data_IF_862144676843
#
_entry.id   IF_862144676843
#
_cell.length_a   1.000
_cell.length_b   1.000
_cell.length_c   1.000
_cell.angle_alpha   90.00
_cell.angle_beta   90.00
_cell.angle_gamma   90.00
#
_symmetry.space_group_name_H-M   'P 1'
#
loop_
_entity.id
_entity.type
_entity.pdbx_description
1 polymer ?
#
# COMPACT_ATOMS: atom_id res chain seq x y z
N UNK A 1 -10.00 3.12 -17.84
CA UNK A 1 -11.55 2.96 -17.60
C UNK A 1 -11.40 4.07 -15.97
N UNK A 2 -12.18 4.87 -16.38
CA UNK A 2 -12.16 5.83 -15.07
C UNK A 2 -13.27 5.82 -14.12
N UNK A 3 -13.10 6.26 -12.91
CA UNK A 3 -13.25 5.51 -11.93
C UNK A 3 -15.11 6.03 -11.65
N UNK A 4 -16.01 6.29 -12.52
CA UNK A 4 -17.02 6.59 -12.95
C UNK A 4 -18.13 5.69 -13.46
N UNK A 5 -17.69 4.55 -14.57
CA UNK A 5 -17.99 3.38 -15.21
C UNK A 5 -18.06 2.42 -14.63
N UNK A 6 -17.77 2.41 -13.20
CA UNK A 6 -17.89 1.20 -12.04
C UNK A 6 -18.99 0.51 -11.12
N UNK A 7 -20.38 0.36 -11.97
CA UNK A 7 -21.37 0.20 -11.32
C UNK A 7 -21.20 -1.15 -10.40
N UNK A 8 -21.37 -1.37 -9.50
CA UNK A 8 -21.32 -2.43 -8.65
C UNK A 8 -22.47 -3.29 -8.30
N UNK A 9 -23.51 -2.55 -9.38
CA UNK A 9 -24.59 -3.76 -9.21
C UNK A 9 -25.39 -3.75 -7.79
N UNK A 10 -24.92 -4.58 -7.53
CA UNK A 10 -25.73 -5.30 -5.65
C UNK A 10 -25.04 -4.49 -4.66
N UNK A 11 -23.53 -3.63 -4.92
CA UNK A 11 -22.82 -2.95 -4.23
C UNK A 11 -21.64 -3.71 -3.96
N UNK A 12 -21.30 -5.40 -4.43
CA UNK A 12 -20.43 -5.91 -3.77
C UNK A 12 -19.65 -6.23 -5.13
N UNK A 13 -18.22 -6.51 -4.55
CA UNK A 13 -17.07 -6.38 -6.11
C UNK A 13 -17.19 -8.33 -5.75
N UNK A 14 -17.06 -8.83 -7.26
CA UNK A 14 -16.60 -9.88 -7.20
C UNK A 14 -15.25 -10.77 -6.54
N UNK A 15 -14.49 -9.34 -6.76
CA UNK A 15 -12.94 -10.23 -6.27
C UNK A 15 -12.59 -8.89 -5.14
N UNK A 16 -12.92 -9.31 -4.05
CA UNK A 16 -11.99 -7.83 -3.09
C UNK A 16 -10.81 -8.09 -2.36
N UNK A 17 -9.97 -7.64 -2.65
CA UNK A 17 -8.69 -7.27 -2.94
C UNK A 17 -7.83 -6.56 -1.23
N UNK A 18 -7.13 -6.27 -0.63
CA UNK A 18 -6.42 -5.17 0.40
C UNK A 18 -4.84 -5.22 -0.10
N UNK A 19 -4.12 -4.17 0.49
CA UNK A 19 -3.23 -3.70 0.66
C UNK A 19 -2.87 -2.15 1.02
N UNK A 20 -1.27 -2.25 0.69
CA UNK A 20 -0.63 -0.67 1.10
C UNK A 20 0.63 -0.52 0.53
N UNK A 21 0.58 0.95 0.21
CA UNK A 21 1.89 1.67 0.09
C UNK A 21 2.66 1.52 1.47
N UNK A 22 3.48 1.17 1.29
CA UNK A 22 4.99 1.55 2.62
C UNK A 22 5.96 2.02 2.12
N UNK A 23 5.76 3.05 3.35
CA UNK A 23 6.60 4.06 3.00
C UNK A 23 7.72 4.02 4.04
N UNK A 24 9.16 4.04 3.99
CA UNK A 24 9.72 4.91 5.06
C UNK A 24 10.73 5.79 4.58
N UNK A 25 11.33 6.28 5.40
CA UNK A 25 12.84 7.50 5.61
C UNK A 25 13.94 6.58 5.64
N UNK A 26 15.08 6.43 4.52
CA UNK A 26 16.72 6.01 4.44
C UNK A 26 17.47 7.09 5.80
N UNK A 27 18.62 6.59 5.81
CA UNK A 27 19.15 7.12 6.62
C UNK A 27 19.79 8.63 6.40
N UNK A 28 19.54 8.57 5.30
CA UNK A 28 19.99 10.10 4.63
C UNK A 28 18.93 10.83 4.99
N UNK A 29 17.45 10.55 5.35
CA UNK A 29 16.01 11.18 5.13
C UNK A 29 15.20 11.11 4.14
N UNK A 30 15.36 10.12 2.94
CA UNK A 30 14.64 10.43 2.08
C UNK A 30 13.70 9.04 1.97
N UNK A 31 12.04 9.68 1.27
CA UNK A 31 11.05 8.86 1.60
C UNK A 31 11.60 7.50 0.39
N UNK A 32 11.32 6.39 0.81
CA UNK A 32 11.40 4.68 0.14
C UNK A 32 10.10 4.95 0.07
N UNK A 33 9.98 3.78 -1.07
CA UNK A 33 8.66 3.10 -1.19
C UNK A 33 8.78 1.40 -1.64
N UNK A 34 8.35 0.56 -0.65
CA UNK A 34 8.19 -0.68 -1.06
C UNK A 34 7.90 -0.87 -2.29
N UNK A 35 8.15 -1.63 -3.21
CA UNK A 35 7.91 -2.45 -4.87
C UNK A 35 8.11 -3.76 -4.94
N UNK A 36 7.31 -4.68 -5.45
CA UNK A 36 7.95 -6.20 -5.29
C UNK A 36 7.70 -6.22 -6.82
N UNK A 37 8.56 -7.59 -6.80
CA UNK A 37 8.62 -8.41 -8.21
C UNK A 37 7.38 -9.80 -7.93
N UNK A 38 6.61 -10.02 -8.76
CA UNK A 38 5.89 -11.18 -8.79
C UNK A 38 6.16 -12.31 -10.02
N UNK A 39 6.79 -13.19 -9.50
CA UNK A 39 7.40 -14.10 -11.29
C UNK A 39 6.37 -14.32 -11.43
N UNK A 40 4.97 -15.20 -10.99
CA UNK A 40 3.96 -15.62 -11.60
C UNK A 40 3.55 -14.76 -12.58
N UNK A 41 3.69 -13.10 -12.96
CA UNK A 41 2.92 -12.17 -13.62
C UNK A 41 4.09 -11.71 -14.41
N UNK A 42 5.37 -11.91 -13.93
CA UNK A 42 6.21 -11.30 -14.35
C UNK A 42 6.69 -9.27 -14.19
N UNK A 43 5.77 -8.96 -13.26
CA UNK A 43 5.61 -7.47 -12.98
C UNK A 43 5.97 -6.94 -11.61
N UNK A 44 6.22 -5.76 -11.51
CA UNK A 44 6.54 -4.86 -10.37
C UNK A 44 5.12 -4.42 -10.10
N UNK A 45 4.70 -4.23 -8.87
CA UNK A 45 3.69 -3.98 -8.02
C UNK A 45 3.80 -3.39 -6.41
N UNK A 46 2.39 -2.89 -6.05
CA UNK A 46 2.78 -2.59 -4.91
C UNK A 46 2.33 -3.99 -4.38
N UNK A 47 2.76 -4.13 -2.46
CA UNK A 47 1.95 -5.44 -1.83
C UNK A 47 0.30 -5.42 -2.14
N UNK A 48 -0.63 -6.42 -2.00
CA UNK A 48 -1.84 -6.59 -2.29
C UNK A 48 -2.11 -8.06 -2.05
N UNK A 49 -3.10 -8.71 -1.34
CA UNK A 49 -3.89 -9.63 -1.88
C UNK A 49 -5.38 -9.98 -1.67
N UNK A 50 -5.70 -10.81 -2.06
CA UNK A 50 -7.37 -11.19 -1.77
C UNK A 50 -7.81 -10.90 -0.58
N UNK A 51 -9.04 -11.01 0.50
CA UNK A 51 -9.35 -10.82 1.54
C UNK A 51 -9.90 -12.25 1.58
N UNK A 52 -9.45 -13.15 2.70
CA UNK A 52 -10.11 -14.43 3.55
C UNK A 52 -12.02 -14.34 3.42
N UNK A 53 -12.38 -15.46 3.94
CA UNK A 53 -13.60 -16.02 4.59
C UNK A 53 -13.38 -14.94 5.66
N UNK A 54 -14.38 -13.70 5.95
CA UNK A 54 -14.75 -13.13 6.91
C UNK A 54 -13.70 -12.24 7.34
N UNK A 55 -12.71 -11.99 6.91
CA UNK A 55 -11.45 -10.74 7.31
C UNK A 55 -12.42 -9.66 6.55
N UNK A 56 -12.15 -8.51 7.73
CA UNK A 56 -12.05 -7.18 7.27
C UNK A 56 -11.14 -6.54 6.32
N UNK A 57 -11.39 -5.63 5.52
CA UNK A 57 -10.26 -5.06 4.90
C UNK A 57 -8.97 -4.18 5.32
N UNK A 58 -9.60 -3.98 6.14
CA UNK A 58 -7.89 -3.45 6.83
C UNK A 58 -7.39 -4.50 7.24
N UNK A 59 -7.64 -5.58 8.02
CA UNK A 59 -6.87 -6.57 8.36
C UNK A 59 -6.10 -7.03 7.31
N UNK A 60 -6.99 -7.65 6.09
CA UNK A 60 -6.07 -8.21 4.70
C UNK A 60 -5.31 -7.30 4.63
N UNK A 61 -5.29 -6.18 4.28
CA UNK A 61 -4.46 -4.84 3.91
C UNK A 61 -2.78 -5.28 4.54
N UNK A 62 -3.38 -5.37 6.13
CA UNK A 62 -1.90 -5.60 7.05
C UNK A 62 -0.84 -7.13 6.62
N UNK A 63 -2.45 -7.96 6.98
CA UNK A 63 -1.75 -9.45 6.59
C UNK A 63 -1.05 -9.60 5.19
N UNK A 64 -1.49 -9.00 4.30
CA UNK A 64 -1.35 -9.08 2.71
C UNK A 64 -0.25 -8.42 2.49
N UNK A 65 0.30 -7.17 2.93
CA UNK A 65 1.51 -6.76 3.29
C UNK A 65 2.81 -7.50 3.85
N UNK A 66 2.44 -7.88 5.08
CA UNK A 66 3.50 -8.75 5.63
C UNK A 66 3.80 -10.07 5.28
N UNK A 67 2.71 -10.91 4.67
CA UNK A 67 2.92 -11.80 3.56
C UNK A 67 3.96 -11.65 2.33
N UNK A 68 3.18 -10.89 1.58
CA UNK A 68 4.47 -10.16 0.32
C UNK A 68 5.72 -9.46 0.82
N UNK A 69 6.00 -8.71 1.69
CA UNK A 69 7.29 -7.86 2.63
C UNK A 69 7.79 -8.61 3.41
N UNK A 70 7.39 -8.94 3.88
CA UNK A 70 8.06 -9.92 5.37
C UNK A 70 8.24 -8.77 6.72
N UNK A 71 7.63 -7.36 6.07
CA UNK A 71 7.47 -6.41 7.31
C UNK A 71 6.00 -6.21 7.62
N UNK A 72 6.19 -6.64 9.17
CA UNK A 72 4.62 -5.75 9.69
C UNK A 72 5.11 -4.40 10.09
N UNK A 73 3.70 -4.28 9.73
CA UNK A 73 3.36 -2.30 9.54
C UNK A 73 2.11 -1.87 10.33
N UNK A 74 2.14 -0.22 10.13
CA UNK A 74 1.54 0.34 10.93
C UNK A 74 0.51 0.77 9.71
N UNK A 75 -0.81 1.09 10.01
CA UNK A 75 -1.62 1.47 8.62
C UNK A 75 -1.97 2.83 9.15
N UNK A 76 -2.14 3.51 8.35
CA UNK A 76 -2.06 5.33 8.58
C UNK A 76 -3.69 5.31 7.76
N UNK A 77 -3.71 6.43 6.98
CA UNK A 77 -4.96 6.76 6.07
C UNK A 77 -5.22 5.71 4.88
N UNK A 78 -6.26 5.34 4.60
CA UNK A 78 -6.55 4.96 3.39
C UNK A 78 -6.97 5.63 2.29
N UNK A 79 -6.17 5.07 1.43
CA UNK A 79 -5.95 6.14 0.38
C UNK A 79 -7.23 5.64 -1.09
N UNK A 80 -7.43 6.77 -1.85
CA UNK A 80 -8.31 5.94 -2.89
C UNK A 80 -8.24 4.59 -3.47
N UNK A 81 -9.30 3.79 -3.13
CA UNK A 81 -9.26 2.73 -4.08
C UNK A 81 -9.16 2.18 -5.66
N UNK A 82 -8.90 1.09 -6.20
CA UNK A 82 -9.19 1.24 -7.47
C UNK A 82 -9.79 0.07 -7.92
N UNK A 83 -10.68 0.25 -8.58
CA UNK A 83 -11.75 -0.55 -9.46
C UNK A 83 -11.57 -0.93 -10.68
N UNK A 84 -11.61 -1.84 -11.34
CA UNK A 84 -11.52 -2.38 -12.32
C UNK A 84 -11.96 -3.90 -12.66
N UNK A 85 -12.19 -4.37 -13.94
CA UNK A 85 -12.57 -5.69 -14.80
C UNK A 85 -11.66 -6.15 -14.96
N UNK A 86 -11.27 -7.56 -14.31
CA UNK A 86 -10.58 -8.41 -14.57
C UNK A 86 -10.17 -9.23 -15.93
N UNK A 87 -9.21 -10.26 -16.78
CA UNK A 87 -9.28 -10.62 -17.33
C UNK A 87 -10.30 -11.38 -18.00
N UNK A 88 -11.20 -11.80 -16.67
CA UNK A 88 -12.55 -12.90 -16.94
C UNK A 88 -13.65 -12.07 -16.78
N UNK A 89 -13.80 -10.74 -16.72
CA UNK A 89 -14.63 -9.39 -17.05
C UNK A 89 -15.25 -9.53 -14.82
N UNK A 90 -14.32 -9.73 -14.37
CA UNK A 90 -15.17 -9.86 -12.70
C UNK A 90 -14.39 -8.94 -12.25
N UNK A 91 -15.50 -7.65 -11.21
CA UNK A 91 -15.32 -6.92 -10.72
C UNK A 91 -14.57 -6.94 -9.83
N UNK A 92 -13.34 -6.34 -9.88
CA UNK A 92 -12.31 -6.08 -8.71
C UNK A 92 -12.32 -4.74 -7.96
N UNK A 93 -12.01 -4.95 -6.62
CA UNK A 93 -11.79 -3.28 -5.91
C UNK A 93 -10.94 -4.06 -4.98
N UNK A 94 -9.80 -3.12 -5.17
CA UNK A 94 -8.75 -3.15 -4.54
C UNK A 94 -8.64 -1.90 -3.12
N UNK A 95 -8.83 -1.76 -1.88
CA UNK A 95 -8.35 -0.92 -1.28
C UNK A 95 -7.19 -0.74 -0.42
N UNK A 96 -6.65 -0.05 -0.48
CA UNK A 96 -5.19 0.41 0.10
C UNK A 96 -4.83 1.40 1.17
N UNK A 97 -4.10 0.99 2.23
CA UNK A 97 -3.62 2.23 3.27
C UNK A 97 -2.46 2.63 2.90
N UNK A 98 -1.92 3.71 3.47
CA UNK A 98 -0.63 4.23 3.69
C UNK A 98 0.02 3.84 5.11
N UNK A 99 1.16 2.84 4.61
CA UNK A 99 1.34 2.24 6.08
C UNK A 99 3.12 2.40 5.73
N UNK A 100 3.40 2.70 7.13
CA UNK A 100 4.84 2.20 7.79
C UNK A 100 5.27 1.19 8.09
N UNK A 101 6.52 0.72 7.70
CA UNK A 101 7.33 -0.81 9.08
C UNK A 101 7.42 -0.19 9.93
N UNK A 102 7.17 -1.27 10.72
CA UNK A 102 7.56 -1.65 12.87
C UNK A 102 8.67 -2.54 12.69
N UNK A 103 8.39 -3.81 11.81
CA UNK A 103 9.53 -4.57 12.15
C UNK A 103 9.32 -5.79 11.04
N UNK A 104 10.69 -6.45 10.87
CA UNK A 104 10.63 -7.58 10.26
C UNK A 104 12.19 -7.49 9.11
N UNK A 105 11.73 -8.00 8.00
CA UNK A 105 13.07 -8.13 6.52
C UNK A 105 12.11 -9.16 5.80
N UNK A 106 12.48 -8.29 4.52
CA UNK A 106 11.89 -9.51 3.59
C UNK A 106 12.80 -10.82 3.19
N UNK A 107 12.61 -11.86 2.48
CA UNK A 107 12.61 -12.90 2.29
C UNK A 107 12.15 -13.63 1.22
N UNK A 108 12.46 -13.85 -0.08
CA UNK A 108 12.06 -14.08 -1.41
C UNK A 108 11.47 -15.42 -1.10
N UNK A 109 10.38 -15.67 -1.46
CA UNK A 109 9.66 -16.64 -1.40
C UNK A 109 8.31 -16.80 -2.75
N UNK A 110 7.52 -17.76 -2.94
CA UNK A 110 7.01 -18.25 -3.97
C UNK A 110 6.18 -17.04 -5.03
N UNK A 111 5.51 -16.45 -4.22
CA UNK A 111 4.65 -15.18 -4.77
C UNK A 111 5.71 -13.72 -5.13
N UNK A 112 6.74 -13.67 -4.30
CA UNK A 112 7.44 -12.52 -4.58
C UNK A 112 8.66 -12.81 -4.63
N UNK A 113 9.81 -12.78 -5.65
CA UNK A 113 11.64 -13.29 -5.99
C UNK A 113 12.40 -12.34 -5.16
N UNK A 114 11.61 -10.84 -5.15
CA UNK A 114 12.52 -9.52 -4.87
C UNK A 114 11.71 -8.51 -4.30
N UNK A 115 12.15 -7.45 -3.47
CA UNK A 115 11.51 -6.67 -2.98
C UNK A 115 12.87 -5.00 -3.19
N UNK A 116 12.45 -4.02 -3.70
CA UNK A 116 13.37 -2.72 -3.91
C UNK A 116 12.73 -1.66 -2.65
N UNK A 117 13.20 -0.99 -2.02
CA UNK A 117 12.40 -0.25 -1.69
C UNK A 117 13.35 1.54 -2.24
N UNK A 118 12.34 2.03 -2.87
CA UNK A 118 13.41 2.67 -4.08
C UNK A 118 12.57 4.19 -3.77
N UNK A 119 12.84 5.40 -4.39
CA UNK A 119 12.33 6.76 -4.83
C UNK A 119 11.22 6.43 -5.42
N UNK A 120 10.69 7.79 -5.10
CA UNK A 120 9.60 7.56 -5.50
C UNK A 120 9.46 7.91 -7.27
N UNK A 121 10.59 8.79 -7.53
CA UNK A 121 10.58 8.58 -9.22
C UNK A 121 11.27 7.35 -9.88
N UNK A 122 12.20 6.56 -9.30
CA UNK A 122 12.72 5.13 -9.78
C UNK A 122 11.09 4.02 -9.08
N UNK A 123 9.96 4.26 -8.81
CA UNK A 123 8.46 4.00 -8.68
C UNK A 123 8.21 4.06 -9.89
N UNK A 124 7.94 5.45 -10.49
CA UNK A 124 7.13 5.75 -11.03
C UNK A 124 8.04 4.65 -12.17
N UNK A 125 9.04 4.31 -12.81
CA UNK A 125 9.76 3.75 -13.64
C UNK A 125 9.04 2.23 -13.53
N UNK A 126 9.52 1.51 -12.52
CA UNK A 126 9.69 0.08 -12.46
C UNK A 126 8.06 -0.10 -12.58
N UNK A 127 7.28 0.39 -11.48
CA UNK A 127 5.96 -0.08 -11.52
C UNK A 127 5.49 -0.61 -13.01
N UNK A 128 5.27 -1.68 -12.95
CA UNK A 128 4.25 -2.10 -14.52
C UNK A 128 2.79 -1.31 -14.23
N UNK A 129 2.10 -1.20 -13.62
CA UNK A 129 0.65 -0.91 -13.37
C UNK A 129 0.54 0.66 -13.10
N UNK A 130 -0.33 1.75 -14.03
CA UNK A 130 -0.39 3.11 -14.24
C UNK A 130 -1.37 3.40 -12.88
N UNK A 131 -2.39 2.80 -12.13
CA UNK A 131 -2.77 3.06 -11.36
C UNK A 131 -1.86 2.51 -9.80
N UNK A 132 -0.92 1.68 -9.73
CA UNK A 132 0.04 1.82 -8.57
C UNK A 132 0.85 2.80 -8.66
N UNK A 133 1.42 3.33 -9.74
CA UNK A 133 2.12 5.12 -9.81
C UNK A 133 1.21 5.73 -9.23
N UNK A 134 0.15 6.19 -9.99
CA UNK A 134 -0.72 7.18 -9.70
C UNK A 134 -0.70 7.15 -8.04
N UNK A 135 -1.40 5.91 -7.42
CA UNK A 135 -1.55 5.51 -5.70
C UNK A 135 -0.36 6.21 -5.02
N UNK A 136 0.88 5.92 -5.28
CA UNK A 136 2.43 5.79 -4.67
C UNK A 136 2.49 7.48 -4.84
N UNK A 137 1.92 8.45 -5.78
CA UNK A 137 2.10 9.93 -5.88
C UNK A 137 1.06 10.53 -4.84
N UNK A 138 -0.13 9.74 -4.88
CA UNK A 138 -1.36 10.23 -3.61
C UNK A 138 -0.57 9.82 -2.28
N UNK A 139 -0.03 8.46 -1.94
CA UNK A 139 0.30 8.61 -0.87
C UNK A 139 1.41 9.30 -0.11
N UNK A 140 2.69 9.40 -1.40
CA UNK A 140 3.21 10.51 -0.58
C UNK A 140 3.28 12.00 -0.42
N UNK A 141 1.88 12.47 -1.36
CA UNK A 141 1.53 13.64 -0.51
C UNK A 141 0.80 13.44 0.91
N UNK A 142 0.18 12.90 1.25
CA UNK A 142 -0.41 12.24 2.38
C UNK A 142 0.94 12.17 3.49
N UNK A 143 1.94 11.71 3.10
CA UNK A 143 3.14 11.11 3.77
C UNK A 143 3.49 12.48 4.20
N UNK A 144 4.01 13.70 3.35
CA UNK A 144 4.09 14.69 3.15
C UNK A 144 3.46 15.65 4.23
N UNK A 145 1.95 15.37 3.93
CA UNK A 145 1.13 16.50 4.86
C UNK A 145 1.37 15.82 6.23
N UNK A 146 1.49 14.84 6.43
CA UNK A 146 1.32 13.79 8.00
C UNK A 146 2.74 14.34 8.63
N UNK A 147 3.58 14.65 8.25
CA UNK A 147 4.96 15.14 8.40
C UNK A 147 5.39 16.72 8.59
N UNK A 148 4.52 17.33 7.96
CA UNK A 148 4.62 18.74 8.20
C UNK A 148 3.81 19.24 9.34
N UNK A 149 2.44 18.02 9.69
CA UNK A 149 1.52 18.41 10.64
C UNK A 149 2.10 18.18 12.25
N UNK A 150 2.88 17.18 11.84
CA UNK A 150 3.51 16.41 13.33
C UNK A 150 4.32 17.49 13.58
N UNK A 151 5.48 18.46 12.84
CA UNK A 151 6.18 19.16 12.96
C UNK A 151 5.44 20.68 13.43
N UNK A 152 4.31 20.66 12.82
CA UNK A 152 3.90 22.01 13.51
C UNK A 152 2.86 21.78 14.83
N UNK A 153 2.85 20.48 15.53
CA UNK A 153 2.34 20.29 16.87
C UNK A 153 2.88 19.93 17.95
N UNK A 154 4.26 20.38 18.25
CA UNK A 154 5.01 20.20 19.31
C UNK A 154 4.72 20.07 20.43
N UNK A 155 3.41 19.74 21.13
CA UNK A 155 2.83 20.03 22.15
C UNK A 155 2.70 18.58 22.59
N UNK A 156 2.30 17.77 21.21
CA UNK A 156 1.82 16.21 21.57
C UNK A 156 2.62 15.27 21.97
N UNK A 157 3.87 16.16 22.17
CA UNK A 157 5.21 15.25 22.15
C UNK A 157 5.79 14.89 23.73
N UNK A 158 5.40 16.21 24.28
CA UNK A 158 5.83 16.37 25.77
C UNK A 158 4.74 15.26 26.71
N UNK A 159 5.84 13.74 27.72
CA UNK A 159 5.23 13.55 28.27
C UNK A 159 4.13 14.35 29.62
N UNK A 160 2.96 14.17 29.70
CA UNK A 160 2.50 15.02 30.81
C UNK A 160 3.22 14.94 32.17
N UNK A 161 3.69 16.62 32.40
CA UNK A 161 4.64 16.26 33.89
C UNK A 161 3.55 14.86 34.76
N UNK A 162 4.36 14.07 35.57
CA UNK A 162 3.78 13.36 36.21
C UNK A 162 3.09 14.04 37.47
N UNK A 163 1.54 13.46 37.75
CA UNK A 163 0.89 13.85 38.79
C UNK A 163 1.44 12.83 39.91
#
# INVERSE_FOLDING_TARGET
VTRDDFDLGDGRPDIAAAGGVVLRRDEEGRTRVAVIHRPKYMDWSLPKGKLEKDEGWHEAALREVEEETGYRCEAGVELPHVSYLDRKGRRKLVRYWLMEPIEGEFKAHDEVDELRWVTPSEADELLTYPHDKELVGKALRRYRWKRIMRALTPWSRQPMPGM
#
